data_IF_527108661993
#
_entry.id   IF_527108661993
#
_cell.length_a   1.000
_cell.length_b   1.000
_cell.length_c   1.000
_cell.angle_alpha   90.00
_cell.angle_beta   90.00
_cell.angle_gamma   90.00
#
_symmetry.space_group_name_H-M   'P 1'
#
loop_
_entity.id
_entity.type
_entity.pdbx_description
1 polymer ?
#
# COMPACT_ATOMS: atom_id res chain seq x y z
N UNK A 1 10.82 -8.33 9.91
CA UNK A 1 11.78 -8.28 8.92
C UNK A 1 11.23 -6.59 8.30
N UNK A 2 12.44 -5.77 7.18
CA UNK A 2 12.81 -4.85 7.23
C UNK A 2 11.77 -4.86 5.71
N UNK A 3 11.10 -3.37 5.69
CA UNK A 3 10.35 -3.34 4.58
C UNK A 3 10.93 -1.60 4.21
N UNK A 4 11.74 -1.36 2.99
CA UNK A 4 12.10 -0.41 2.68
C UNK A 4 11.35 0.19 1.85
N UNK A 5 11.24 2.01 2.22
CA UNK A 5 9.78 2.65 1.85
C UNK A 5 10.60 3.35 1.24
N UNK A 6 10.46 3.83 -0.26
CA UNK A 6 11.33 4.82 -1.21
C UNK A 6 10.11 4.90 -2.56
N UNK A 7 10.80 6.54 -2.79
CA UNK A 7 9.19 6.91 -3.86
C UNK A 7 10.04 6.22 -5.04
N UNK A 8 8.27 5.77 -5.70
CA UNK A 8 7.85 4.90 -6.40
C UNK A 8 6.97 4.71 -7.10
N UNK A 9 7.29 4.46 -8.38
CA UNK A 9 5.24 4.57 -9.04
C UNK A 9 4.51 2.81 -8.61
N UNK A 10 5.26 2.17 -8.25
CA UNK A 10 4.58 0.75 -7.49
C UNK A 10 4.16 1.39 -6.50
N UNK A 11 4.43 2.36 -5.17
CA UNK A 11 4.47 2.25 -3.99
C UNK A 11 2.63 3.25 -4.14
N UNK A 12 2.15 2.13 -2.93
CA UNK A 12 0.66 2.77 -2.54
C UNK A 12 0.59 1.84 -1.32
N UNK A 13 -0.67 2.64 -1.06
CA UNK A 13 -1.21 2.15 0.37
C UNK A 13 -1.23 0.43 0.37
N UNK A 14 -1.94 -0.54 -0.79
CA UNK A 14 -1.86 -1.72 -0.74
C UNK A 14 -0.22 -2.70 -0.57
N UNK A 15 0.65 -2.12 -1.17
CA UNK A 15 1.53 -2.66 -0.34
C UNK A 15 2.21 -2.81 0.49
N UNK A 16 2.16 -1.80 1.41
CA UNK A 16 2.25 -1.06 2.50
C UNK A 16 1.32 -2.60 3.19
N UNK A 17 0.07 -2.73 2.84
CA UNK A 17 -0.73 -3.62 3.84
C UNK A 17 -0.29 -4.69 3.47
N UNK A 18 -0.40 -5.46 2.06
CA UNK A 18 0.36 -6.62 2.27
C UNK A 18 1.57 -7.17 2.56
N UNK A 19 2.42 -6.02 2.71
CA UNK A 19 3.95 -6.16 2.60
C UNK A 19 3.96 -6.70 4.89
N UNK A 20 3.34 -6.07 5.50
CA UNK A 20 3.00 -5.36 6.83
C UNK A 20 2.64 -7.03 7.32
N UNK A 21 1.25 -7.94 6.84
CA UNK A 21 1.10 -9.07 7.45
C UNK A 21 2.35 -10.47 7.13
N UNK A 22 3.30 -10.36 6.28
CA UNK A 22 4.31 -11.29 5.88
C UNK A 22 5.42 -11.51 7.32
N UNK A 23 5.05 -10.77 8.23
CA UNK A 23 6.01 -10.82 9.11
C UNK A 23 5.44 -11.51 10.10
N UNK A 24 5.83 -12.81 11.17
CA UNK A 24 5.23 -12.79 11.95
C UNK A 24 4.98 -12.55 13.59
N UNK A 25 5.70 -11.58 13.57
CA UNK A 25 6.17 -10.55 14.90
C UNK A 25 6.63 -9.02 14.85
N UNK A 26 7.23 -8.70 13.94
CA UNK A 26 8.12 -7.27 13.87
C UNK A 26 8.09 -6.44 12.52
N UNK A 27 7.74 -5.85 12.36
CA UNK A 27 8.10 -5.11 10.75
C UNK A 27 8.72 -3.65 10.88
N UNK A 28 9.52 -3.55 10.59
CA UNK A 28 10.28 -2.01 10.56
C UNK A 28 10.58 -1.29 9.58
N UNK A 29 9.70 -0.40 9.06
CA UNK A 29 9.50 0.15 7.87
C UNK A 29 10.66 1.10 7.65
N UNK A 30 11.44 1.11 6.51
CA UNK A 30 12.79 2.23 6.89
C UNK A 30 12.83 3.49 5.75
N UNK A 31 12.29 4.38 6.06
CA UNK A 31 12.60 5.71 4.76
C UNK A 31 12.05 6.70 5.16
N UNK A 32 11.24 7.56 4.73
CA UNK A 32 11.30 8.96 4.60
C UNK A 32 9.51 8.65 5.95
N UNK A 33 9.36 9.89 6.88
CA UNK A 33 8.27 9.10 7.51
C UNK A 33 7.06 10.41 6.88
N UNK A 34 7.38 11.02 6.22
CA UNK A 34 6.39 12.19 5.55
C UNK A 34 5.92 11.47 4.18
N UNK A 35 6.49 10.82 3.66
CA UNK A 35 6.48 9.79 2.18
C UNK A 35 4.97 8.84 3.12
N UNK A 36 6.15 7.98 4.44
CA UNK A 36 4.88 7.14 4.78
C UNK A 36 3.57 7.21 5.09
N UNK A 37 3.68 8.63 5.74
CA UNK A 37 2.13 9.24 6.08
C UNK A 37 1.49 9.33 5.11
N UNK A 38 2.07 10.13 3.92
CA UNK A 38 1.26 10.29 3.03
C UNK A 38 0.65 9.29 1.93
N UNK A 39 1.60 7.95 2.10
CA UNK A 39 0.68 6.55 1.61
C UNK A 39 -0.63 6.33 2.49
N UNK A 40 -0.16 6.34 3.62
CA UNK A 40 -1.03 5.63 4.72
C UNK A 40 -2.29 6.75 4.53
N UNK A 41 -2.04 7.80 4.49
CA UNK A 41 -3.13 8.83 4.37
C UNK A 41 -4.58 8.61 2.51
N UNK A 42 -3.25 8.14 1.86
CA UNK A 42 -3.88 7.93 -0.03
C UNK A 42 -4.91 7.53 -0.24
N UNK A 43 -5.40 7.30 -1.06
CA UNK A 43 -7.13 6.55 -1.84
C UNK A 43 -5.89 5.14 -2.17
N UNK A 44 -6.12 3.94 -1.93
CA UNK A 44 -5.27 3.34 -3.00
C UNK A 44 -5.77 3.40 -4.60
N UNK A 45 -4.18 3.10 -5.01
CA UNK A 45 -4.30 3.15 -6.68
C UNK A 45 -5.33 1.97 -7.48
N UNK A 46 -5.42 1.20 -6.54
CA UNK A 46 -6.47 -0.20 -7.03
C UNK A 46 -7.85 0.42 -6.99
N UNK A 47 -8.41 1.27 -6.54
CA UNK A 47 -9.92 2.03 -6.91
C UNK A 47 -9.55 2.41 -8.20
N UNK A 48 -9.10 3.24 -8.66
CA UNK A 48 -8.52 4.07 -9.89
C UNK A 48 -8.86 3.01 -11.19
N UNK A 49 -9.08 0.92 -10.99
CA UNK A 49 -8.59 -0.02 -11.97
C UNK A 49 -9.52 0.31 -12.81
N UNK A 50 -9.81 0.55 -13.66
CA UNK A 50 -11.09 0.27 -14.62
C UNK A 50 -11.56 -1.08 -14.69
N UNK A 51 -12.47 -1.11 -14.39
CA UNK A 51 -12.73 -2.90 -14.62
C UNK A 51 -14.27 -3.07 -15.68
N UNK A 52 -14.53 -3.71 -16.58
CA UNK A 52 -15.33 -3.94 -17.02
C UNK A 52 -16.32 -4.65 -16.55
N UNK A 53 -15.73 -5.60 -15.25
CA UNK A 53 -16.39 -6.51 -14.16
C UNK A 53 -17.50 -5.81 -13.05
N UNK A 54 -18.50 -4.63 -13.64
CA UNK A 54 -19.58 -3.98 -13.08
C UNK A 54 -20.66 -5.33 -12.07
N UNK A 55 -20.62 -5.50 -10.77
CA UNK A 55 -21.26 -6.22 -10.44
C UNK A 55 -22.24 -5.32 -10.37
N UNK A 56 -23.72 -5.19 -10.84
CA UNK A 56 -24.64 -4.99 -11.18
C UNK A 56 -25.71 -5.39 -10.58
N UNK A 57 -26.13 -5.41 -9.38
CA UNK A 57 -27.17 -5.94 -8.52
C UNK A 57 -26.93 -7.15 -7.72
N UNK A 58 -26.73 -6.76 -6.44
CA UNK A 58 -27.62 -7.57 -5.32
C UNK A 58 -28.14 -6.35 -4.53
#
# INVERSE_FOLDING_TARGET
MIVPVVQSKLLDRMILYTAIPRSMKTVVLVGDIDLINEIVAAIPKSLDREQNLRFNGI
#
